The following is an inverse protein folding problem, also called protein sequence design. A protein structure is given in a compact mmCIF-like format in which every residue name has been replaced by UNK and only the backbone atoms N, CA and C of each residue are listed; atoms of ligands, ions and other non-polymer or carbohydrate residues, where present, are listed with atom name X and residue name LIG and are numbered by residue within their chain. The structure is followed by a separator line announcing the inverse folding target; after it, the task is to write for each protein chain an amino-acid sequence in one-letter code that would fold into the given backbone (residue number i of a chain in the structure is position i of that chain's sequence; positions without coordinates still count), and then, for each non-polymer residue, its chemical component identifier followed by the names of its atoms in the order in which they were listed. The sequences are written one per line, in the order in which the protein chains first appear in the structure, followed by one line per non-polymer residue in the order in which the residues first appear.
data_IF_966095950048
#
_entry.id   IF_966095950048
#
_cell.length_a   1.000
_cell.length_b   1.000
_cell.length_c   1.000
_cell.angle_alpha   90.00
_cell.angle_beta   90.00
_cell.angle_gamma   90.00
#
_symmetry.space_group_name_H-M   'P 1'
#
loop_
_entity.id
_entity.type
_entity.pdbx_description
1 polymer ?
#
# COMPACT_ATOMS: atom_id res chain seq x y z
N UNK A 1 9.86 5.49 19.76
CA UNK A 1 10.13 3.39 19.64
C UNK A 1 8.58 3.28 18.90
N UNK A 2 8.87 2.11 18.08
CA UNK A 2 7.65 1.55 18.06
C UNK A 2 6.95 0.68 18.83
N UNK A 3 6.09 0.28 19.13
CA UNK A 3 5.23 -0.55 20.23
C UNK A 3 5.69 -2.12 20.50
N UNK A 4 6.34 -2.51 18.87
CA UNK A 4 6.52 -3.65 18.45
C UNK A 4 8.03 -3.61 17.52
N UNK A 5 8.80 -4.33 18.06
CA UNK A 5 9.83 -4.66 17.98
C UNK A 5 9.69 -5.06 16.74
N UNK A 6 11.15 -4.84 16.11
CA UNK A 6 11.61 -5.59 14.61
C UNK A 6 11.81 -6.83 14.83
N UNK A 7 11.46 -7.96 14.15
CA UNK A 7 12.38 -8.82 13.95
C UNK A 7 13.31 -9.31 13.63
N UNK A 8 14.65 -9.63 14.04
CA UNK A 8 15.62 -9.95 12.88
C UNK A 8 15.61 -11.09 12.82
N UNK A 9 16.14 -11.45 11.13
CA UNK A 9 15.44 -12.37 10.43
C UNK A 9 16.45 -14.00 10.79
N UNK A 10 17.56 -13.46 11.31
CA UNK A 10 18.12 -14.58 12.38
C UNK A 10 17.62 -15.17 13.46
N UNK A 11 16.83 -14.28 13.93
CA UNK A 11 16.22 -14.54 15.62
C UNK A 11 14.66 -15.45 15.32
N UNK A 12 14.32 -15.62 13.70
CA UNK A 12 12.56 -16.02 13.17
C UNK A 12 12.59 -17.02 13.65
N UNK A 13 11.72 -17.97 14.53
CA UNK A 13 11.23 -18.91 14.37
C UNK A 13 11.00 -19.60 13.08
N UNK A 14 10.89 -20.95 12.59
CA UNK A 14 10.40 -21.88 11.12
C UNK A 14 9.25 -20.77 10.67
N UNK A 15 8.29 -20.98 11.23
CA UNK A 15 6.80 -20.03 10.69
C UNK A 15 7.10 -18.71 10.17
N UNK A 16 7.93 -17.52 11.29
CA UNK A 16 7.92 -16.64 11.01
C UNK A 16 9.19 -16.51 9.54
N UNK A 17 10.06 -17.22 9.45
CA UNK A 17 11.33 -17.55 8.58
C UNK A 17 10.46 -17.67 7.36
N UNK A 18 9.50 -18.79 7.29
CA UNK A 18 8.86 -19.35 6.14
C UNK A 18 7.82 -17.80 5.22
N UNK A 19 7.27 -17.15 6.31
CA UNK A 19 6.49 -16.02 6.10
C UNK A 19 7.45 -14.68 5.13
N UNK A 20 8.40 -14.69 5.53
CA UNK A 20 9.59 -13.46 5.60
C UNK A 20 10.01 -13.88 3.84
N UNK A 21 10.98 -15.26 3.90
CA UNK A 21 11.06 -15.41 2.66
C UNK A 21 9.84 -15.64 1.23
N UNK A 22 8.67 -15.80 1.55
CA UNK A 22 7.73 -16.21 0.54
C UNK A 22 7.51 -14.54 0.48
N UNK A 23 7.25 -13.57 1.00
CA UNK A 23 7.42 -11.97 0.88
C UNK A 23 8.25 -11.51 0.13
N UNK A 24 9.74 -11.62 0.51
CA UNK A 24 10.76 -11.44 -0.33
C UNK A 24 10.69 -11.87 -1.93
N UNK A 25 10.28 -13.39 -2.02
CA UNK A 25 10.45 -13.64 -3.14
C UNK A 25 9.49 -13.52 -4.28
N UNK A 26 8.23 -13.09 -3.37
CA UNK A 26 7.26 -12.69 -4.04
C UNK A 26 7.42 -10.67 -4.93
N UNK A 27 5.95 -10.25 -5.41
CA UNK A 27 5.99 -8.92 -6.22
C UNK A 27 6.78 -7.98 -5.61
N UNK A 28 6.68 -8.18 -4.21
CA UNK A 28 7.07 -7.21 -3.31
C UNK A 28 8.60 -6.90 -2.91
N UNK A 29 9.55 -8.21 -3.42
CA UNK A 29 10.58 -7.95 -3.36
C UNK A 29 11.30 -6.92 -1.98
N UNK A 30 10.50 -6.49 -0.77
CA UNK A 30 11.03 -6.13 0.35
C UNK A 30 9.76 -6.08 1.02
N UNK A 31 10.38 -6.44 2.60
CA UNK A 31 9.26 -5.89 3.96
C UNK A 31 9.92 -4.66 4.57
N UNK A 32 8.35 -3.88 4.66
CA UNK A 32 8.48 -2.78 5.10
C UNK A 32 6.90 -2.31 5.83
N UNK A 33 6.92 -1.32 6.81
CA UNK A 33 5.78 -1.07 7.02
C UNK A 33 4.94 -2.03 7.97
N UNK A 34 4.02 -2.43 8.13
CA UNK A 34 3.03 -3.40 8.07
C UNK A 34 3.49 -4.67 8.78
N UNK A 35 3.90 -5.41 7.34
CA UNK A 35 4.54 -6.30 7.64
C UNK A 35 5.40 -6.97 8.90
N UNK A 36 6.30 -6.07 9.44
CA UNK A 36 7.01 -6.08 10.76
C UNK A 36 6.24 -6.26 11.99
N UNK A 37 5.04 -5.71 11.81
CA UNK A 37 4.35 -6.22 13.00
C UNK A 37 3.29 -7.39 12.87
N UNK A 38 2.58 -7.68 11.78
CA UNK A 38 2.03 -9.25 11.32
C UNK A 38 2.88 -10.06 11.43
N UNK A 39 4.38 -10.12 10.81
CA UNK A 39 5.32 -11.35 11.87
C UNK A 39 5.57 -11.78 12.69
N UNK A 40 4.90 -10.82 13.82
CA UNK A 40 4.82 -12.00 15.06
C UNK A 40 3.60 -12.71 15.32
N UNK A 41 2.94 -12.64 14.55
CA UNK A 41 1.67 -13.37 14.19
C UNK A 41 1.70 -14.42 12.30
N UNK A 42 2.42 -15.38 12.56
CA UNK A 42 2.88 -15.71 10.70
C UNK A 42 1.50 -15.95 10.11
N UNK A 43 0.87 -16.54 10.43
CA UNK A 43 -0.51 -16.57 10.18
C UNK A 43 -1.27 -16.12 9.44
N UNK A 44 -1.33 -14.79 10.42
CA UNK A 44 -2.42 -13.51 9.77
C UNK A 44 -1.32 -12.95 8.84
N UNK A 45 -0.03 -12.89 9.26
CA UNK A 45 1.48 -12.51 7.80
C UNK A 45 0.66 -12.97 6.58
N UNK A 46 0.88 -14.40 6.53
CA UNK A 46 0.38 -15.06 5.45
C UNK A 46 -0.34 -14.45 4.73
N UNK A 47 -1.35 -14.65 5.22
CA UNK A 47 -3.15 -14.70 4.54
C UNK A 47 -2.97 -13.31 4.00
N UNK A 48 -2.72 -12.07 5.12
CA UNK A 48 -2.49 -10.48 4.97
C UNK A 48 -2.16 -10.14 3.56
N UNK A 49 -0.66 -10.58 3.39
CA UNK A 49 0.35 -10.50 2.71
C UNK A 49 -0.31 -11.14 0.73
N UNK A 50 -0.77 -12.17 0.94
CA UNK A 50 -1.43 -12.69 -0.38
C UNK A 50 -2.51 -11.44 -0.47
N UNK A 51 -3.51 -11.34 0.10
CA UNK A 51 -4.45 -10.52 0.12
C UNK A 51 -3.76 -9.50 -0.69
N UNK A 52 -3.29 -8.77 0.05
CA UNK A 52 -2.58 -7.46 -0.18
C UNK A 52 -1.89 -7.46 -1.77
N UNK A 53 -0.93 -8.83 -1.58
CA UNK A 53 -0.47 -8.81 -3.19
C UNK A 53 -1.11 -9.06 -4.34
N UNK A 54 -2.53 -9.61 -3.66
CA UNK A 54 -3.20 -9.65 -4.92
C UNK A 54 -4.18 -8.68 -5.12
N UNK A 55 -4.25 -7.93 -4.42
CA UNK A 55 -5.27 -6.70 -4.35
C UNK A 55 -4.56 -5.44 -5.14
N UNK A 56 -2.66 -5.58 -5.11
CA UNK A 56 -1.83 -4.77 -5.79
C UNK A 56 -1.90 -4.92 -7.05
N UNK A 57 -1.52 -6.15 -7.55
CA UNK A 57 -0.02 -6.38 -8.68
C UNK A 57 -1.48 -7.43 -9.53
N UNK A 58 -2.65 -7.75 -8.80
CA UNK A 58 -3.31 -8.97 -9.50
C UNK A 58 -4.93 -8.69 -10.24
N UNK A 59 -5.31 -7.21 -10.15
CA UNK A 59 -6.28 -6.87 -9.98
C UNK A 59 -6.46 -6.63 -11.51
N UNK A 60 -7.90 -5.67 -12.21
CA UNK A 60 -7.97 -5.65 -13.31
C UNK A 60 -7.93 -3.74 -13.44
N UNK A 61 -7.34 -3.54 -12.09
CA UNK A 61 -6.95 -1.93 -11.74
C UNK A 61 -5.65 -1.70 -12.50
N UNK A 62 -5.63 -0.62 -13.59
CA UNK A 62 -4.40 -0.30 -13.73
C UNK A 62 -3.13 0.22 -12.90
N UNK A 63 -2.22 0.15 -12.50
CA UNK A 63 -1.08 0.36 -11.30
C UNK A 63 -1.33 1.95 -11.31
N UNK A 64 -1.97 2.71 -11.79
CA UNK A 64 -2.21 4.43 -11.88
C UNK A 64 -3.51 4.57 -11.10
N UNK A 65 -4.66 3.35 -11.53
CA UNK A 65 -5.52 3.76 -10.56
C UNK A 65 -5.25 3.15 -9.23
N UNK A 66 -4.79 1.92 -9.51
CA UNK A 66 -4.13 1.27 -7.66
C UNK A 66 -3.57 2.37 -7.19
N UNK A 67 -3.02 2.81 -7.19
CA UNK A 67 -2.16 3.50 -6.96
C UNK A 67 -2.72 5.14 -6.07
N UNK A 68 -3.98 5.69 -7.04
CA UNK A 68 -5.32 6.88 -6.67
C UNK A 68 -5.83 6.32 -5.73
N UNK A 69 -6.42 5.07 -5.81
CA UNK A 69 -6.97 4.66 -4.87
C UNK A 69 -6.70 4.45 -3.55
N UNK A 70 -5.10 3.59 -3.42
CA UNK A 70 -4.54 4.00 -2.13
C UNK A 70 -4.17 5.04 -1.48
N UNK A 71 -3.74 6.48 -2.42
CA UNK A 71 -3.73 7.77 -1.60
C UNK A 71 -4.97 8.65 -1.17
N UNK A 72 -5.97 8.16 -1.98
CA UNK A 72 -7.14 9.09 -1.44
C UNK A 72 -7.51 8.92 0.27
N UNK A 73 -7.44 6.75 0.06
CA UNK A 73 -7.65 6.16 1.65
C UNK A 73 -6.74 6.44 2.37
N UNK A 74 -5.34 6.75 2.21
CA UNK A 74 -4.34 7.48 3.10
C UNK A 74 -4.57 8.23 3.50
N UNK A 75 -4.80 9.42 2.26
CA UNK A 75 -5.36 10.65 3.35
C UNK A 75 -6.22 10.60 4.16
N UNK A 76 -7.32 10.01 3.92
CA UNK A 76 -9.07 9.75 4.55
C UNK A 76 -8.39 9.83 6.08
N UNK A 77 -7.78 8.67 5.80
CA UNK A 77 -7.23 8.35 7.24
C UNK A 77 -5.94 8.67 7.68
N UNK A 78 -5.67 9.47 7.81
CA UNK A 78 -4.05 10.41 7.64
C UNK A 78 -3.03 9.18 7.57
N UNK A 79 -2.91 8.27 6.99
CA UNK A 79 -2.06 7.06 7.18
C UNK A 79 -0.75 7.46 6.54
N UNK A 80 0.10 8.12 7.62
CA UNK A 80 1.54 9.07 6.89
C UNK A 80 2.73 7.64 6.38
N UNK A 81 2.28 6.85 6.73
CA UNK A 81 3.42 5.54 6.03
C UNK A 81 3.05 5.61 4.55
N UNK A 82 1.18 5.09 4.56
CA UNK A 82 1.00 5.32 3.45
C UNK A 82 1.10 5.88 2.41
N UNK A 83 1.23 6.99 2.58
CA UNK A 83 1.07 8.45 1.80
C UNK A 83 2.74 8.57 1.63
N UNK A 84 3.68 8.33 2.63
CA UNK A 84 4.87 8.68 2.33
C UNK A 84 5.67 7.29 1.62
N UNK A 85 4.68 6.28 1.17
CA UNK A 85 5.22 4.90 0.58
C UNK A 85 4.86 5.04 -0.47
N UNK A 86 3.35 5.70 -1.26
CA UNK A 86 2.69 5.47 -2.45
C UNK A 86 2.78 6.71 -3.10
N UNK A 87 2.89 7.83 -2.52
CA UNK A 87 2.80 8.97 -3.40
C UNK A 87 3.92 9.23 -4.73
N UNK A 88 4.99 8.17 -4.38
CA UNK A 88 6.19 8.44 -5.30
C UNK A 88 5.51 7.39 -6.40
N UNK A 89 5.10 6.35 -6.25
CA UNK A 89 4.49 4.97 -6.90
C UNK A 89 3.32 5.44 -7.41
N UNK A 90 2.53 6.87 -7.14
CA UNK A 90 1.79 7.40 -8.22
C UNK A 90 1.95 8.56 -9.19
N UNK A 91 2.96 8.97 -8.80
CA UNK A 91 4.07 9.98 -9.71
C UNK A 91 4.42 8.86 -10.76
N UNK A 92 4.98 8.02 -10.30
CA UNK A 92 5.86 7.34 -11.43
C UNK A 92 4.60 6.49 -12.08
N UNK A 93 3.37 5.66 -11.90
CA UNK A 93 2.44 5.37 -12.85
C UNK A 93 1.34 6.40 -13.63
N UNK A 94 2.17 7.70 -13.33
CA UNK A 94 1.74 8.46 -14.18
C UNK A 94 0.40 9.79 -13.59
N UNK A 95 -0.16 9.77 -12.60
CA UNK A 95 -0.47 10.28 -12.04
C UNK A 95 -0.04 11.76 -11.73
N UNK A 96 -0.96 12.71 -12.23
CA UNK A 96 -0.26 14.32 -12.29
C UNK A 96 -0.10 14.81 -10.88
N UNK A 97 1.01 15.67 -11.05
CA UNK A 97 1.53 15.97 -9.69
C UNK A 97 0.50 17.04 -8.82
N UNK A 98 -0.18 17.66 -9.83
CA UNK A 98 -1.39 18.72 -9.22
C UNK A 98 -2.52 17.82 -8.67
N UNK A 99 -2.76 16.45 -9.41
CA UNK A 99 -3.88 15.27 -9.07
C UNK A 99 -3.49 15.14 -7.23
N UNK A 100 -1.67 14.79 -7.31
CA UNK A 100 -1.34 13.63 -5.95
C UNK A 100 -1.28 15.50 -4.91
N UNK A 101 -1.24 16.52 -5.10
CA UNK A 101 -1.41 17.76 -4.42
C UNK A 101 -2.39 18.26 -3.70
N UNK A 102 -3.71 18.15 -4.96
CA UNK A 102 -5.05 18.30 -4.40
C UNK A 102 -5.15 17.22 -3.59
N UNK A 103 -5.01 15.97 -3.57
CA UNK A 103 -5.31 15.15 -2.91
C UNK A 103 -4.92 15.66 -1.37
N UNK A 104 -3.96 15.34 -1.27
CA UNK A 104 -2.29 15.70 0.01
C UNK A 104 -3.38 16.94 0.50
N UNK A 105 -3.28 17.95 -0.09
CA UNK A 105 -4.21 18.93 0.48
C UNK A 105 -5.84 19.17 1.14
N UNK A 106 -6.44 18.13 0.49
CA UNK A 106 -7.64 17.40 0.91
C UNK A 106 -8.70 18.67 -0.42
N UNK A 107 -8.31 19.08 -1.18
CA UNK A 107 -9.37 19.65 -2.16
C UNK A 107 -9.38 18.27 -3.45
N UNK A 108 -10.74 18.87 -4.33
CA UNK A 108 -11.08 18.23 -5.50
C UNK A 108 -9.67 18.11 -6.69
N UNK A 109 -9.54 17.14 -6.98
CA UNK A 109 -8.76 17.20 -7.94
C UNK A 109 -9.08 17.36 -9.40
N UNK A 110 -8.33 17.87 -10.11
CA UNK A 110 -9.19 17.99 -11.53
C UNK A 110 -8.28 16.68 -12.30
N UNK A 111 -9.45 15.85 -12.62
CA UNK A 111 -9.13 14.41 -13.27
C UNK A 111 -9.40 14.11 -14.87
N UNK A 112 -8.36 14.52 -15.34
CA UNK A 112 -8.56 14.33 -17.27
C UNK A 112 -9.11 12.96 -17.59
N UNK A 113 -8.41 11.70 -16.93
CA UNK A 113 -8.88 10.20 -17.20
C UNK A 113 -10.27 10.24 -16.36
N UNK A 114 -11.13 9.89 -16.68
CA UNK A 114 -12.75 9.57 -16.32
C UNK A 114 -12.87 8.39 -15.48
N UNK A 115 -11.97 7.38 -15.87
CA UNK A 115 -11.49 5.99 -15.05
C UNK A 115 -10.99 6.77 -13.41
N UNK A 116 -10.20 7.08 -13.49
CA UNK A 116 -9.40 8.41 -12.36
C UNK A 116 -10.67 8.71 -11.55
N UNK A 117 -11.34 9.66 -12.44
CA UNK A 117 -12.35 9.88 -11.64
C UNK A 117 -13.82 8.65 -10.77
N UNK A 118 -13.97 7.93 -11.73
CA UNK A 118 -14.82 6.83 -11.43
C UNK A 118 -14.27 6.55 -9.88
N UNK A 119 -12.46 5.92 -9.67
CA UNK A 119 -12.14 5.56 -8.41
C UNK A 119 -12.10 6.67 -7.35
N UNK A 120 -11.89 7.86 -7.76
CA UNK A 120 -11.95 9.07 -6.75
C UNK A 120 -13.13 8.96 -6.12
N UNK A 121 -14.48 9.45 -6.98
CA UNK A 121 -16.10 9.27 -6.84
C UNK A 121 -16.19 7.94 -5.63
N UNK A 122 -15.43 6.61 -6.09
CA UNK A 122 -15.90 5.30 -5.12
C UNK A 122 -15.06 5.64 -4.40
N UNK A 123 -14.34 6.28 -4.17
CA UNK A 123 -13.80 6.77 -2.13
C UNK A 123 -13.94 7.65 -1.36
N UNK A 124 -14.34 8.72 -2.30
CA UNK A 124 -14.43 9.99 -1.03
C UNK A 124 -15.57 9.84 -0.17
N UNK A 125 -16.37 9.14 -0.22
CA UNK A 125 -17.56 8.90 0.91
C UNK A 125 -16.99 7.76 1.86
N UNK A 126 -16.17 7.42 1.90
CA UNK A 126 -15.83 6.55 2.99
C UNK A 126 -15.67 6.83 4.52
#
# INVERSE_FOLDING_TARGET
MPRISQLNPDDMNVAQRAVYDDILSGPRTSLSGPFHAWLHSPELASRAQHLGAYCRFSTSLSGALSELAILVVARHWRAQFEWYAHAPMALKAGIEEEVVEAIRGGTIPVLSDPRQAVVYLSLIHI
#
